data_IF_403568401749
#
_entry.id   IF_403568401749
#
_cell.length_a   1.000
_cell.length_b   1.000
_cell.length_c   1.000
_cell.angle_alpha   90.00
_cell.angle_beta   90.00
_cell.angle_gamma   90.00
#
_symmetry.space_group_name_H-M   'P 1'
#
loop_
_entity.id
_entity.type
_entity.pdbx_description
1 polymer ?
2 non-polymer ?
3 non-polymer ?
4 water ?
#
# COMPACT_ATOMS: atom_id res chain seq x y z
N UNK A 1 17.55 -0.32 31.04
CA UNK A 1 16.24 0.09 30.43
C UNK A 1 15.13 -0.85 30.91
N UNK A 2 13.86 -0.50 30.68
CA UNK A 2 12.79 -1.41 31.07
C UNK A 2 12.93 -2.78 30.39
N UNK A 3 12.36 -3.82 30.98
CA UNK A 3 12.41 -5.16 30.39
C UNK A 3 11.80 -5.19 28.97
N UNK A 4 10.76 -4.39 28.74
CA UNK A 4 10.08 -4.32 27.43
C UNK A 4 9.48 -2.94 27.12
N UNK A 5 9.58 -2.52 25.86
CA UNK A 5 8.95 -1.29 25.38
C UNK A 5 8.24 -1.59 24.06
N UNK A 6 7.00 -1.14 23.94
CA UNK A 6 6.29 -1.20 22.66
C UNK A 6 5.56 0.11 22.45
N UNK A 7 6.14 0.97 21.62
CA UNK A 7 5.59 2.30 21.44
C UNK A 7 4.24 2.31 20.72
N UNK A 8 3.90 1.24 20.00
CA UNK A 8 2.57 1.10 19.40
C UNK A 8 1.47 1.22 20.43
N UNK A 9 1.67 0.54 21.57
CA UNK A 9 0.66 0.44 22.62
C UNK A 9 0.45 1.77 23.34
N UNK A 10 1.45 2.63 23.26
CA UNK A 10 1.46 3.93 23.94
C UNK A 10 1.05 5.04 22.99
N UNK A 11 0.73 4.69 21.74
CA UNK A 11 0.08 5.65 20.85
C UNK A 11 1.01 6.50 20.03
N UNK A 12 2.28 6.09 19.95
CA UNK A 12 3.31 6.91 19.27
C UNK A 12 3.67 6.37 17.88
N UNK A 13 2.89 5.43 17.37
CA UNK A 13 3.15 4.76 16.08
C UNK A 13 1.87 4.73 15.23
N UNK A 14 1.91 5.36 14.05
CA UNK A 14 0.80 5.35 13.09
C UNK A 14 0.66 3.97 12.41
N UNK A 15 -0.48 3.71 11.72
CA UNK A 15 -0.60 2.46 10.98
C UNK A 15 0.53 2.21 9.99
N UNK A 16 0.75 0.94 9.63
CA UNK A 16 1.77 0.56 8.64
C UNK A 16 1.48 1.20 7.28
N UNK A 17 2.51 1.75 6.64
CA UNK A 17 2.39 2.42 5.35
C UNK A 17 3.04 1.52 4.27
N UNK A 18 3.09 2.04 3.05
CA UNK A 18 3.51 1.29 1.87
C UNK A 18 4.22 2.27 0.92
N UNK A 19 5.55 2.14 0.85
CA UNK A 19 6.34 3.00 -0.03
C UNK A 19 6.09 2.72 -1.52
N UNK A 20 5.61 1.50 -1.79
CA UNK A 20 5.28 1.10 -3.15
C UNK A 20 6.54 0.96 -3.98
N UNK A 21 6.39 1.19 -5.28
CA UNK A 21 7.48 1.02 -6.24
C UNK A 21 8.32 2.29 -6.33
N UNK A 22 8.93 2.64 -5.21
CA UNK A 22 9.73 3.85 -5.08
C UNK A 22 10.78 3.55 -4.01
N UNK A 23 12.02 3.98 -4.26
CA UNK A 23 13.11 3.79 -3.30
C UNK A 23 13.14 4.83 -2.18
N UNK A 24 12.03 4.93 -1.45
CA UNK A 24 11.83 5.98 -0.46
C UNK A 24 11.83 5.49 1.00
N UNK A 26 14.04 5.45 3.13
CA UNK A 26 14.69 6.52 3.89
C UNK A 26 13.76 7.63 4.38
N UNK A 27 12.73 7.94 3.59
CA UNK A 27 11.75 8.94 3.94
C UNK A 27 10.75 8.38 4.94
N UNK A 28 10.37 7.12 4.76
CA UNK A 28 9.47 6.42 5.70
C UNK A 28 10.09 6.19 7.09
N UNK A 29 11.35 5.80 7.10
CA UNK A 29 12.09 5.71 8.35
C UNK A 29 12.15 7.06 9.09
N UNK A 30 12.51 8.15 8.38
CA UNK A 30 12.61 9.49 8.94
C UNK A 30 11.29 9.98 9.52
N UNK A 31 10.22 9.84 8.75
CA UNK A 31 8.89 10.31 9.14
C UNK A 31 8.33 9.53 10.33
N UNK A 32 8.50 8.20 10.31
CA UNK A 32 8.09 7.34 11.42
C UNK A 32 8.78 7.75 12.71
N UNK A 33 10.06 8.05 12.59
CA UNK A 33 10.82 8.57 13.71
C UNK A 33 10.21 9.89 14.23
N UNK A 34 10.02 10.88 13.35
CA UNK A 34 9.50 12.19 13.72
C UNK A 34 8.10 12.07 14.32
N UNK A 35 7.26 11.22 13.72
CA UNK A 35 5.92 10.88 14.24
C UNK A 35 5.98 10.38 15.69
N UNK A 36 6.90 9.47 15.97
CA UNK A 36 7.04 8.90 17.31
C UNK A 36 7.62 9.88 18.31
N UNK A 37 8.62 10.63 17.89
CA UNK A 37 9.27 11.59 18.79
C UNK A 37 8.33 12.74 19.14
N UNK A 38 7.49 13.14 18.20
CA UNK A 38 6.56 14.27 18.35
C UNK A 38 5.42 13.94 19.32
N UNK A 39 4.90 12.72 19.21
CA UNK A 39 3.88 12.23 20.11
C UNK A 39 4.41 12.10 21.56
N UNK A 40 5.50 11.36 21.72
CA UNK A 40 6.11 11.11 23.05
C UNK A 40 6.56 12.40 23.75
N UNK A 41 6.89 13.45 22.98
CA UNK A 41 7.19 14.77 23.57
C UNK A 41 5.96 15.47 24.14
N UNK A 42 4.78 14.92 23.88
CA UNK A 42 3.54 15.35 24.53
C UNK A 42 2.44 15.84 23.60
N UNK A 43 2.56 15.60 22.31
CA UNK A 43 1.58 16.10 21.34
C UNK A 43 0.71 14.97 20.80
N UNK A 44 -0.47 15.32 20.26
CA UNK A 44 -1.34 14.30 19.68
C UNK A 44 -0.65 13.60 18.52
N UNK A 45 -0.77 12.28 18.45
CA UNK A 45 -0.24 11.53 17.29
C UNK A 45 -0.86 12.06 16.01
N UNK A 46 0.02 12.38 15.05
CA UNK A 46 -0.40 12.80 13.72
C UNK A 46 0.48 12.13 12.67
N UNK A 47 -0.19 11.74 11.58
CA UNK A 47 0.50 11.17 10.44
C UNK A 47 1.15 12.30 9.63
N UNK A 48 2.42 12.08 9.27
CA UNK A 48 3.21 13.08 8.60
C UNK A 48 3.62 12.58 7.20
N UNK A 49 4.14 13.48 6.39
CA UNK A 49 4.20 13.28 4.94
C UNK A 49 5.56 12.86 4.47
N UNK A 50 5.64 11.64 3.95
CA UNK A 50 6.83 11.17 3.23
C UNK A 50 7.00 11.89 1.91
N UNK A 51 5.89 12.23 1.28
CA UNK A 51 5.90 12.90 -0.01
C UNK A 51 6.63 14.24 0.05
N UNK A 52 6.53 14.94 1.17
CA UNK A 52 7.33 16.14 1.34
C UNK A 52 8.81 15.88 1.10
N UNK A 53 9.34 14.83 1.73
CA UNK A 53 10.73 14.46 1.55
C UNK A 53 11.01 13.94 0.13
N UNK A 54 10.14 13.09 -0.40
CA UNK A 54 10.39 12.49 -1.72
C UNK A 54 10.48 13.61 -2.76
N UNK A 55 9.57 14.58 -2.69
CA UNK A 55 9.48 15.64 -3.70
C UNK A 55 10.30 16.91 -3.40
N UNK A 56 10.52 17.23 -2.13
CA UNK A 56 11.12 18.53 -1.78
C UNK A 56 12.55 18.48 -1.27
N UNK A 57 12.94 17.37 -0.65
CA UNK A 57 14.28 17.20 -0.08
C UNK A 57 15.37 17.15 -1.17
N UNK A 58 16.14 18.24 -1.30
CA UNK A 58 17.13 18.37 -2.38
C UNK A 58 18.48 17.72 -2.08
N UNK A 59 18.68 17.28 -0.84
CA UNK A 59 19.92 16.58 -0.44
C UNK A 59 19.82 15.11 -0.83
N UNK A 60 18.64 14.53 -0.65
CA UNK A 60 18.40 13.14 -1.03
C UNK A 60 17.90 13.07 -2.48
N UNK A 61 17.58 11.87 -2.96
CA UNK A 61 17.39 11.63 -4.38
C UNK A 61 16.01 11.06 -4.70
N UNK A 62 15.01 11.52 -3.95
CA UNK A 62 13.63 11.06 -4.10
C UNK A 62 13.49 9.56 -4.10
N UNK A 63 12.86 9.02 -5.15
CA UNK A 63 12.68 7.58 -5.31
C UNK A 63 14.00 6.86 -5.66
N UNK A 64 15.03 7.59 -6.03
CA UNK A 64 16.37 7.01 -6.22
C UNK A 64 17.13 6.65 -4.94
N UNK A 65 16.68 7.17 -3.80
CA UNK A 65 17.27 6.83 -2.51
C UNK A 65 17.65 8.04 -1.68
N UNK A 66 18.17 7.79 -0.47
CA UNK A 66 18.57 8.84 0.44
C UNK A 66 18.95 8.30 1.82
N UNK A 67 19.13 9.22 2.79
CA UNK A 67 19.61 8.93 4.13
C UNK A 67 18.80 9.74 5.16
N UNK A 68 18.47 9.11 6.28
CA UNK A 68 17.62 9.74 7.29
C UNK A 68 18.29 10.99 7.87
N UNK A 69 19.60 10.91 8.10
CA UNK A 69 20.36 12.07 8.53
C UNK A 69 20.26 13.26 7.56
N UNK A 70 20.33 12.99 6.27
CA UNK A 70 20.19 14.06 5.31
C UNK A 70 18.76 14.61 5.27
N UNK A 71 17.78 13.75 5.53
CA UNK A 71 16.38 14.16 5.60
C UNK A 71 16.15 15.08 6.80
N UNK A 72 16.73 14.70 7.94
CA UNK A 72 16.69 15.57 9.12
C UNK A 72 17.34 16.91 8.83
N UNK A 73 18.51 16.88 8.19
CA UNK A 73 19.22 18.10 7.80
C UNK A 73 18.38 19.02 6.90
N UNK A 74 17.77 18.46 5.87
CA UNK A 74 16.88 19.25 4.99
C UNK A 74 15.69 19.87 5.75
N UNK A 75 15.02 19.09 6.61
CA UNK A 75 13.84 19.60 7.35
C UNK A 75 14.20 20.84 8.19
N UNK A 76 15.32 20.75 8.91
CA UNK A 76 15.74 21.82 9.82
C UNK A 76 16.31 23.03 9.08
N UNK A 77 17.24 22.76 8.17
CA UNK A 77 17.98 23.82 7.48
C UNK A 77 17.29 24.37 6.25
N UNK A 78 16.39 23.60 5.64
CA UNK A 78 15.69 24.05 4.43
C UNK A 78 14.22 24.31 4.64
N UNK A 79 13.60 23.69 5.66
CA UNK A 79 12.17 23.88 5.88
C UNK A 79 11.79 24.38 7.28
N UNK A 80 12.71 25.07 7.95
CA UNK A 80 12.44 25.70 9.24
C UNK A 80 12.02 24.74 10.36
N UNK A 81 12.45 23.48 10.24
CA UNK A 81 12.07 22.44 11.19
C UNK A 81 10.70 21.81 10.95
N UNK A 82 9.97 22.24 9.92
CA UNK A 82 8.56 21.85 9.76
C UNK A 82 8.34 20.59 8.93
N UNK A 83 7.37 19.78 9.37
CA UNK A 83 6.99 18.56 8.71
C UNK A 83 5.51 18.63 8.40
N UNK A 84 5.15 18.43 7.13
CA UNK A 84 3.75 18.52 6.71
C UNK A 84 3.00 17.26 7.08
N UNK A 85 1.69 17.39 7.21
CA UNK A 85 0.86 16.28 7.59
C UNK A 85 0.65 15.37 6.38
N UNK A 86 0.45 14.10 6.67
CA UNK A 86 0.17 13.07 5.66
C UNK A 86 -1.13 13.39 4.93
N UNK A 87 -2.13 13.87 5.67
CA UNK A 87 -3.42 14.17 5.12
C UNK A 87 -3.37 15.33 4.14
N UNK A 88 -2.53 16.33 4.41
CA UNK A 88 -2.49 17.53 3.59
C UNK A 88 -1.47 17.41 2.47
N UNK A 89 -0.68 16.35 2.49
CA UNK A 89 0.34 16.12 1.47
C UNK A 89 0.50 14.62 1.28
N UNK A 90 -0.49 13.97 0.65
CA UNK A 90 -0.53 12.52 0.62
C UNK A 90 0.62 11.94 -0.22
N UNK A 91 0.94 10.67 0.05
CA UNK A 91 1.94 9.93 -0.68
C UNK A 91 1.37 9.38 -1.99
N UNK A 92 1.90 9.91 -3.09
CA UNK A 92 1.45 9.58 -4.43
C UNK A 92 2.53 8.85 -5.25
N UNK A 93 3.75 8.74 -4.73
CA UNK A 93 4.86 8.11 -5.49
C UNK A 93 4.94 6.56 -5.44
N UNK A 94 3.87 5.90 -5.03
CA UNK A 94 3.83 4.45 -4.91
C UNK A 94 3.93 3.70 -6.24
N UNK A 95 3.82 4.44 -7.35
CA UNK A 95 3.99 3.91 -8.70
C UNK A 95 5.34 4.37 -9.29
N UNK A 96 6.15 5.06 -8.48
CA UNK A 96 7.44 5.58 -8.94
C UNK A 96 7.41 6.95 -9.61
N UNK A 97 6.21 7.43 -9.93
CA UNK A 97 6.04 8.80 -10.40
C UNK A 97 6.42 9.76 -9.28
N UNK A 98 7.03 10.89 -9.64
CA UNK A 98 7.50 11.87 -8.66
C UNK A 98 7.05 13.28 -9.01
N UNK A 99 5.93 13.73 -8.46
CA UNK A 99 5.58 15.11 -8.77
C UNK A 99 6.63 16.10 -8.28
N UNK A 100 6.59 17.31 -8.82
CA UNK A 100 7.43 18.38 -8.33
C UNK A 100 7.03 18.79 -6.92
N UNK A 101 7.99 19.37 -6.20
CA UNK A 101 7.78 19.83 -4.84
C UNK A 101 6.63 20.82 -4.82
N UNK A 102 5.70 20.61 -3.90
CA UNK A 102 4.55 21.46 -3.76
C UNK A 102 4.58 21.98 -2.33
N UNK A 103 4.93 23.25 -2.18
CA UNK A 103 5.08 23.90 -0.88
C UNK A 103 3.76 24.46 -0.37
N UNK A 104 2.81 24.65 -1.28
CA UNK A 104 1.54 25.29 -0.95
C UNK A 104 0.45 24.28 -0.62
N UNK A 105 -0.56 24.73 0.11
CA UNK A 105 -1.78 23.94 0.34
C UNK A 105 -1.65 22.80 1.35
N UNK A 106 -0.68 22.89 2.25
CA UNK A 106 -0.49 21.84 3.25
C UNK A 106 -0.64 22.40 4.65
N UNK A 107 -0.73 21.49 5.62
CA UNK A 107 -0.79 21.83 7.04
C UNK A 107 0.47 21.32 7.71
N UNK A 108 1.07 22.14 8.57
CA UNK A 108 2.24 21.68 9.33
C UNK A 108 1.76 20.85 10.52
N UNK A 109 2.20 19.60 10.61
CA UNK A 109 1.79 18.67 11.68
C UNK A 109 2.78 18.58 12.83
N UNK A 110 4.06 18.85 12.58
CA UNK A 110 5.11 18.73 13.59
C UNK A 110 6.29 19.61 13.25
N UNK A 111 7.21 19.73 14.22
CA UNK A 111 8.42 20.53 14.05
C UNK A 111 9.57 19.86 14.82
N UNK A 112 10.76 19.87 14.21
CA UNK A 112 11.96 19.36 14.87
C UNK A 112 13.02 20.47 14.92
N UNK A 113 13.97 20.35 15.84
CA UNK A 113 15.01 21.37 16.05
C UNK A 113 16.42 20.88 15.69
N UNK A 114 16.63 19.58 15.76
CA UNK A 114 17.93 18.97 15.47
C UNK A 114 17.73 17.48 15.21
N UNK A 115 18.85 16.77 15.06
CA UNK A 115 18.86 15.31 15.11
C UNK A 115 20.12 14.78 15.81
N UNK A 116 20.03 13.56 16.32
CA UNK A 116 21.19 12.89 16.88
C UNK A 116 21.46 11.58 16.14
N UNK A 117 22.71 11.15 16.22
CA UNK A 117 23.18 9.88 15.76
C UNK A 117 23.58 9.08 16.99
N UNK A 118 22.97 7.91 17.19
CA UNK A 118 23.25 7.11 18.40
C UNK A 118 24.50 6.27 18.23
N UNK A 119 25.17 5.96 19.35
CA UNK A 119 26.29 5.05 19.24
C UNK A 119 25.86 3.69 18.71
N UNK A 120 26.85 2.97 18.19
CA UNK A 120 26.68 1.64 17.67
C UNK A 120 26.69 0.69 18.87
N UNK A 121 25.65 0.78 19.67
CA UNK A 121 25.57 0.06 20.92
C UNK A 121 24.10 -0.24 21.19
N UNK A 122 23.75 -1.52 21.24
CA UNK A 122 22.35 -1.92 21.40
C UNK A 122 21.72 -1.48 22.70
N UNK A 123 22.53 -1.38 23.76
CA UNK A 123 22.05 -0.96 25.05
C UNK A 123 21.82 0.55 25.05
N UNK A 124 22.73 1.30 24.44
CA UNK A 124 22.55 2.74 24.27
C UNK A 124 21.27 3.02 23.48
N UNK A 125 21.02 2.20 22.47
CA UNK A 125 19.85 2.34 21.61
C UNK A 125 18.55 2.11 22.38
N UNK A 126 18.50 1.00 23.11
CA UNK A 126 17.34 0.60 23.90
C UNK A 126 16.95 1.66 24.93
N UNK A 127 17.94 2.26 25.59
CA UNK A 127 17.69 3.34 26.57
C UNK A 127 17.15 4.59 25.92
N UNK A 128 17.77 5.02 24.81
CA UNK A 128 17.28 6.22 24.13
C UNK A 128 15.86 5.97 23.58
N UNK A 129 15.64 4.77 23.02
CA UNK A 129 14.31 4.38 22.53
C UNK A 129 13.27 4.44 23.66
N UNK A 130 13.56 3.73 24.75
CA UNK A 130 12.68 3.69 25.93
C UNK A 130 12.37 5.09 26.50
N UNK A 131 13.33 5.99 26.45
CA UNK A 131 13.13 7.36 26.90
C UNK A 131 12.32 8.21 25.92
N UNK A 132 12.72 8.20 24.65
CA UNK A 132 12.33 9.28 23.72
C UNK A 132 11.33 8.90 22.62
N UNK A 133 11.20 7.61 22.34
CA UNK A 133 10.23 7.14 21.34
C UNK A 133 10.89 6.43 20.18
N UNK A 134 10.11 6.03 19.18
CA UNK A 134 10.62 5.22 18.08
C UNK A 134 11.82 5.86 17.36
N UNK A 135 12.71 5.02 16.86
CA UNK A 135 13.98 5.45 16.29
C UNK A 135 14.20 5.02 14.83
N UNK A 136 14.80 5.92 14.06
CA UNK A 136 15.23 5.63 12.69
C UNK A 136 16.49 4.78 12.68
N UNK A 137 16.45 3.65 11.98
CA UNK A 137 17.59 2.75 11.93
C UNK A 137 17.74 2.21 10.51
N UNK A 138 18.99 1.90 10.13
CA UNK A 138 19.26 1.19 8.89
C UNK A 138 19.53 -0.28 9.16
N UNK A 139 19.07 -1.14 8.25
CA UNK A 139 19.37 -2.58 8.31
C UNK A 139 19.82 -3.11 6.96
N UNK A 140 20.54 -4.23 7.01
CA UNK A 140 20.71 -5.10 5.84
C UNK A 140 19.41 -5.86 5.73
N UNK A 141 18.64 -5.58 4.68
CA UNK A 141 17.30 -6.17 4.56
C UNK A 141 17.28 -7.39 3.67
N UNK A 142 18.43 -8.03 3.45
CA UNK A 142 18.53 -9.24 2.62
C UNK A 142 17.56 -10.32 3.12
N UNK A 143 17.65 -10.68 4.41
CA UNK A 143 16.73 -11.66 5.00
C UNK A 143 15.27 -11.17 5.16
N UNK A 144 15.01 -9.89 4.92
CA UNK A 144 13.63 -9.36 4.99
C UNK A 144 12.74 -9.88 3.86
N UNK A 145 13.38 -10.28 2.75
CA UNK A 145 12.67 -10.62 1.52
C UNK A 145 11.82 -11.88 1.64
N UNK A 146 12.30 -12.87 2.40
CA UNK A 146 11.58 -14.15 2.52
C UNK A 146 10.87 -14.32 3.87
N UNK A 147 10.78 -13.24 4.65
CA UNK A 147 10.24 -13.28 6.01
C UNK A 147 8.72 -13.41 6.01
N UNK A 148 8.22 -14.44 6.70
CA UNK A 148 6.78 -14.63 6.92
C UNK A 148 6.37 -14.22 8.34
N UNK A 149 7.14 -14.68 9.32
CA UNK A 149 6.89 -14.37 10.73
C UNK A 149 7.96 -15.02 11.58
N UNK A 150 7.94 -14.71 12.89
CA UNK A 150 8.93 -15.24 13.83
C UNK A 150 10.04 -14.26 14.16
N UNK A 151 10.99 -14.73 14.98
CA UNK A 151 12.13 -13.90 15.34
C UNK A 151 13.36 -14.35 14.56
N UNK A 152 13.85 -13.49 13.67
CA UNK A 152 15.13 -13.72 12.97
C UNK A 152 16.29 -13.84 13.95
N UNK A 153 17.00 -14.97 13.89
CA UNK A 153 18.19 -15.18 14.72
C UNK A 153 19.45 -15.44 13.90
N UNK A 154 19.35 -15.44 12.58
CA UNK A 154 20.54 -15.58 11.73
C UNK A 154 20.39 -14.69 10.50
N UNK A 155 20.06 -13.42 10.76
CA UNK A 155 19.85 -12.40 9.74
C UNK A 155 21.16 -12.06 9.04
N UNK A 156 21.14 -12.10 7.71
CA UNK A 156 22.30 -11.68 6.92
C UNK A 156 22.69 -10.26 7.30
N UNK A 157 23.92 -10.11 7.77
CA UNK A 157 24.37 -8.88 8.37
C UNK A 157 25.70 -8.48 7.74
N UNK A 158 25.62 -8.12 6.47
CA UNK A 158 26.80 -7.82 5.65
C UNK A 158 26.87 -6.36 5.23
N UNK A 159 25.75 -5.84 4.74
CA UNK A 159 25.70 -4.55 4.06
C UNK A 159 24.37 -3.84 4.32
N UNK A 160 24.43 -2.61 4.84
CA UNK A 160 23.23 -1.79 5.08
C UNK A 160 22.60 -1.31 3.77
N UNK A 161 21.30 -1.54 3.61
CA UNK A 161 20.61 -1.12 2.38
C UNK A 161 19.16 -0.67 2.55
N UNK A 162 18.68 -0.51 3.78
CA UNK A 162 17.25 -0.31 4.02
C UNK A 162 17.02 0.42 5.33
N UNK A 163 16.24 1.50 5.28
CA UNK A 163 15.82 2.25 6.46
C UNK A 163 14.47 1.77 6.97
N UNK A 164 14.36 1.56 8.27
CA UNK A 164 13.13 1.08 8.92
C UNK A 164 12.87 1.89 10.21
N UNK A 165 11.82 1.51 10.96
CA UNK A 165 11.50 2.18 12.21
C UNK A 165 11.56 1.22 13.39
N UNK A 166 12.37 1.58 14.37
CA UNK A 166 12.50 0.80 15.62
C UNK A 166 11.48 1.29 16.63
N UNK A 167 10.50 0.45 16.96
CA UNK A 167 9.40 0.89 17.82
C UNK A 167 9.40 0.25 19.21
N UNK A 168 10.25 -0.75 19.42
CA UNK A 168 10.26 -1.43 20.69
C UNK A 168 11.15 -2.64 20.77
N UNK A 169 10.99 -3.36 21.89
CA UNK A 169 11.73 -4.58 22.17
C UNK A 169 11.09 -5.36 23.32
N UNK A 170 11.58 -6.56 23.53
CA UNK A 170 11.09 -7.42 24.61
C UNK A 170 12.19 -8.37 25.07
N UNK A 171 12.75 -8.08 26.25
CA UNK A 171 13.80 -8.92 26.83
C UNK A 171 13.22 -10.08 27.60
N UNK A 172 11.96 -9.99 28.02
CA UNK A 172 11.30 -11.08 28.72
C UNK A 172 10.80 -12.13 27.73
N UNK A 173 11.66 -12.50 26.79
CA UNK A 173 11.30 -13.37 25.68
C UNK A 173 12.49 -14.24 25.37
N UNK A 174 12.24 -15.34 24.67
CA UNK A 174 13.26 -16.33 24.40
C UNK A 174 13.26 -16.81 22.96
N UNK A 175 14.18 -16.29 22.13
CA UNK A 175 15.12 -15.18 22.38
C UNK A 175 14.45 -13.83 22.62
N UNK A 176 15.21 -12.88 23.18
CA UNK A 176 14.73 -11.51 23.30
C UNK A 176 14.84 -10.81 21.94
N UNK A 177 13.98 -9.84 21.67
CA UNK A 177 13.87 -9.26 20.32
C UNK A 177 13.55 -7.77 20.27
N UNK A 178 14.00 -7.14 19.18
CA UNK A 178 13.51 -5.84 18.73
C UNK A 178 12.23 -5.99 17.91
N UNK A 179 11.43 -4.93 17.90
CA UNK A 179 10.21 -4.84 17.08
C UNK A 179 10.46 -3.71 16.07
N UNK A 180 10.29 -4.02 14.77
CA UNK A 180 10.57 -3.09 13.69
C UNK A 180 9.34 -2.86 12.81
N UNK A 181 9.06 -1.61 12.50
CA UNK A 181 7.99 -1.23 11.58
C UNK A 181 8.63 -1.01 10.22
N UNK A 182 8.22 -1.84 9.25
CA UNK A 182 8.66 -1.70 7.86
C UNK A 182 7.61 -0.95 7.05
N UNK A 183 8.00 -0.49 5.85
CA UNK A 183 7.13 0.27 4.96
C UNK A 183 6.76 -0.52 3.70
N UNK A 184 6.52 -1.82 3.85
CA UNK A 184 6.12 -2.68 2.73
C UNK A 184 4.67 -3.13 2.84
N UNK A 185 3.82 -2.26 3.40
CA UNK A 185 2.41 -2.54 3.64
C UNK A 185 2.23 -3.51 4.78
N UNK A 186 1.00 -3.61 5.27
CA UNK A 186 0.67 -4.59 6.31
C UNK A 186 0.45 -6.03 5.80
N UNK A 187 0.69 -6.26 4.50
CA UNK A 187 0.62 -7.63 3.96
C UNK A 187 2.01 -8.26 3.85
N UNK A 188 3.02 -7.62 4.42
CA UNK A 188 4.34 -8.22 4.54
C UNK A 188 4.69 -8.42 6.01
N UNK A 189 5.29 -9.56 6.33
CA UNK A 189 5.81 -9.86 7.65
C UNK A 189 4.69 -10.09 8.64
N UNK A 190 4.88 -9.58 9.86
CA UNK A 190 3.88 -9.71 10.91
C UNK A 190 3.01 -8.46 10.91
N UNK A 191 2.06 -8.45 9.98
CA UNK A 191 1.19 -7.30 9.76
C UNK A 191 1.96 -6.01 9.55
N UNK A 192 3.04 -6.10 8.79
CA UNK A 192 3.88 -4.95 8.48
C UNK A 192 5.17 -4.89 9.29
N UNK A 193 5.25 -5.70 10.35
CA UNK A 193 6.36 -5.65 11.30
C UNK A 193 7.26 -6.86 11.20
N UNK A 194 8.44 -6.75 11.81
CA UNK A 194 9.37 -7.87 11.87
C UNK A 194 10.05 -7.85 13.22
N UNK A 195 10.24 -9.04 13.80
CA UNK A 195 11.02 -9.20 15.02
C UNK A 195 12.39 -9.76 14.66
N UNK A 196 13.44 -9.18 15.26
CA UNK A 196 14.81 -9.65 15.08
C UNK A 196 15.49 -9.71 16.45
N UNK A 197 16.40 -10.67 16.62
CA UNK A 197 17.01 -10.88 17.93
C UNK A 197 17.82 -9.69 18.38
N UNK A 198 17.63 -9.35 19.65
CA UNK A 198 18.27 -8.22 20.30
C UNK A 198 19.48 -8.76 21.06
N UNK A 199 20.64 -8.17 20.79
CA UNK A 199 21.87 -8.46 21.52
C UNK A 199 22.98 -9.03 20.66
N UNK A 200 22.64 -9.46 19.44
CA UNK A 200 23.60 -10.07 18.51
C UNK A 200 23.78 -9.24 17.24
N UNK A 201 23.48 -7.95 17.34
CA UNK A 201 23.49 -7.02 16.21
C UNK A 201 22.94 -7.60 14.90
N UNK A 202 21.74 -8.17 15.00
CA UNK A 202 21.07 -8.73 13.83
C UNK A 202 20.83 -7.66 12.77
N UNK A 203 21.10 -8.03 11.52
CA UNK A 203 20.85 -7.19 10.35
C UNK A 203 21.68 -5.93 10.35
N UNK A 204 22.78 -5.94 11.10
CA UNK A 204 23.56 -4.73 11.40
C UNK A 204 22.73 -3.57 11.97
N UNK A 205 21.77 -3.89 12.84
CA UNK A 205 20.79 -2.90 13.31
C UNK A 205 21.35 -1.74 14.13
N UNK A 206 22.55 -1.90 14.69
CA UNK A 206 23.13 -0.89 15.56
C UNK A 206 23.95 0.18 14.82
N UNK A 207 24.16 -0.01 13.51
CA UNK A 207 25.22 0.73 12.80
C UNK A 207 24.85 2.18 12.45
N UNK A 208 23.58 2.46 12.22
CA UNK A 208 23.19 3.79 11.77
C UNK A 208 21.86 4.20 12.35
N UNK A 209 21.87 4.46 13.65
CA UNK A 209 20.66 4.80 14.36
C UNK A 209 20.65 6.30 14.59
N UNK A 210 19.51 6.89 14.28
CA UNK A 210 19.35 8.34 14.32
C UNK A 210 17.98 8.70 14.87
N UNK A 211 17.83 9.96 15.27
CA UNK A 211 16.54 10.46 15.73
C UNK A 211 16.46 11.95 15.66
N UNK A 212 15.27 12.42 15.31
CA UNK A 212 14.98 13.84 15.35
C UNK A 212 14.95 14.28 16.79
N UNK A 213 15.21 15.56 17.02
CA UNK A 213 14.97 16.15 18.33
C UNK A 213 13.80 17.12 18.25
N UNK A 214 12.84 16.91 19.15
CA UNK A 214 11.69 17.79 19.32
C UNK A 214 11.91 18.70 20.54
N UNK A 215 11.62 20.00 20.39
CA UNK A 215 11.54 20.93 21.52
C UNK A 215 12.87 21.48 21.99
N UNK B 1 -11.52 -17.73 -29.38
CA UNK B 1 -10.93 -17.68 -28.00
C UNK B 1 -9.50 -18.26 -27.98
N UNK B 2 -8.49 -17.38 -27.84
CA UNK B 2 -7.09 -17.82 -27.74
C UNK B 2 -6.81 -18.81 -26.59
N UNK B 3 -5.66 -19.47 -26.65
CA UNK B 3 -5.26 -20.39 -25.58
C UNK B 3 -4.73 -19.62 -24.37
N UNK B 4 -4.39 -18.34 -24.54
CA UNK B 4 -3.86 -17.51 -23.46
C UNK B 4 -4.05 -16.03 -23.77
N UNK B 5 -4.46 -15.26 -22.76
CA UNK B 5 -4.56 -13.80 -22.88
C UNK B 5 -4.04 -13.12 -21.61
N UNK B 6 -3.41 -11.98 -21.78
CA UNK B 6 -2.90 -11.23 -20.65
C UNK B 6 -2.96 -9.77 -21.01
N UNK B 7 -3.94 -9.07 -20.45
CA UNK B 7 -4.16 -7.67 -20.79
C UNK B 7 -3.10 -6.73 -20.24
N UNK B 8 -2.27 -7.22 -19.31
CA UNK B 8 -1.09 -6.45 -18.87
C UNK B 8 -0.15 -6.23 -20.03
N UNK B 9 0.07 -7.29 -20.83
CA UNK B 9 0.88 -7.18 -22.04
C UNK B 9 0.38 -6.08 -22.98
N UNK B 10 -0.94 -5.96 -23.10
CA UNK B 10 -1.55 -5.08 -24.10
C UNK B 10 -1.72 -3.62 -23.64
N UNK B 11 -1.17 -3.28 -22.48
CA UNK B 11 -1.21 -1.91 -21.97
C UNK B 11 -2.54 -1.48 -21.36
N UNK B 12 -3.38 -2.44 -20.99
CA UNK B 12 -4.70 -2.12 -20.44
C UNK B 12 -4.75 -2.11 -18.89
N UNK B 13 -3.60 -2.27 -18.23
CA UNK B 13 -3.55 -2.44 -16.76
C UNK B 13 -2.51 -1.50 -16.11
N UNK B 14 -2.97 -0.66 -15.18
CA UNK B 14 -2.12 0.26 -14.41
C UNK B 14 -1.37 -0.52 -13.33
N UNK B 15 -0.29 0.06 -12.76
CA UNK B 15 0.46 -0.60 -11.69
C UNK B 15 -0.42 -1.03 -10.53
N UNK B 16 0.07 -2.00 -9.74
CA UNK B 16 -0.66 -2.55 -8.59
C UNK B 16 -0.78 -1.47 -7.48
N UNK B 17 -1.95 -1.43 -6.86
CA UNK B 17 -2.26 -0.40 -5.87
C UNK B 17 -2.50 -1.08 -4.52
N UNK B 18 -2.81 -0.28 -3.51
CA UNK B 18 -2.95 -0.76 -2.14
C UNK B 18 -4.14 -0.10 -1.46
N UNK B 19 -5.18 -0.87 -1.20
CA UNK B 19 -6.36 -0.35 -0.51
C UNK B 19 -6.09 0.01 0.96
N UNK B 20 -5.00 -0.50 1.52
CA UNK B 20 -4.68 -0.29 2.94
C UNK B 20 -5.68 -0.98 3.84
N UNK B 21 -5.98 -0.37 4.98
CA UNK B 21 -6.88 -0.98 5.95
C UNK B 21 -8.29 -0.42 5.80
N UNK B 22 -8.79 -0.42 4.56
CA UNK B 22 -10.13 0.04 4.23
C UNK B 22 -10.76 -1.11 3.44
N UNK B 23 -12.04 -1.38 3.66
CA UNK B 23 -12.72 -2.46 2.94
C UNK B 23 -13.22 -1.98 1.58
N UNK B 24 -12.30 -1.44 0.78
CA UNK B 24 -12.64 -0.76 -0.46
C UNK B 24 -12.27 -1.57 -1.72
N UNK B 26 -14.11 -3.48 -3.50
CA UNK B 26 -15.18 -3.21 -4.50
C UNK B 26 -14.88 -2.02 -5.44
N UNK B 27 -14.27 -0.97 -4.89
CA UNK B 27 -13.90 0.25 -5.61
C UNK B 27 -12.64 0.07 -6.47
N UNK B 28 -11.68 -0.72 -5.97
CA UNK B 28 -10.48 -1.06 -6.76
C UNK B 28 -10.82 -2.00 -7.93
N UNK B 29 -11.62 -3.03 -7.66
CA UNK B 29 -12.17 -3.89 -8.74
C UNK B 29 -12.89 -3.10 -9.84
N UNK B 30 -13.68 -2.10 -9.40
CA UNK B 30 -14.48 -1.24 -10.30
C UNK B 30 -13.60 -0.29 -11.13
N UNK B 31 -12.65 0.37 -10.48
CA UNK B 31 -11.78 1.33 -11.15
C UNK B 31 -10.72 0.62 -12.03
N UNK B 32 -10.27 -0.57 -11.63
CA UNK B 32 -9.37 -1.40 -12.46
C UNK B 32 -10.04 -1.87 -13.76
N UNK B 33 -11.33 -2.19 -13.65
CA UNK B 33 -12.13 -2.55 -14.82
C UNK B 33 -12.26 -1.34 -15.73
N UNK B 34 -12.64 -0.17 -15.19
CA UNK B 34 -12.86 1.03 -16.00
C UNK B 34 -11.56 1.52 -16.64
N UNK B 35 -10.46 1.44 -15.90
CA UNK B 35 -9.13 1.71 -16.45
C UNK B 35 -8.87 0.88 -17.70
N UNK B 36 -9.15 -0.41 -17.64
CA UNK B 36 -8.94 -1.33 -18.77
C UNK B 36 -9.92 -1.20 -19.94
N UNK B 37 -11.21 -1.01 -19.64
CA UNK B 37 -12.20 -0.81 -20.71
C UNK B 37 -12.01 0.53 -21.43
N UNK B 38 -11.57 1.53 -20.68
CA UNK B 38 -11.34 2.85 -21.21
C UNK B 38 -10.17 2.84 -22.18
N UNK B 39 -9.10 2.13 -21.83
CA UNK B 39 -7.92 1.96 -22.71
C UNK B 39 -8.22 1.10 -23.94
N UNK B 40 -8.89 -0.03 -23.73
CA UNK B 40 -9.26 -0.94 -24.83
C UNK B 40 -10.14 -0.23 -25.87
N UNK B 41 -10.92 0.78 -25.44
CA UNK B 41 -11.73 1.62 -26.34
C UNK B 41 -10.91 2.65 -27.13
N UNK B 42 -9.59 2.70 -26.91
CA UNK B 42 -8.69 3.53 -27.72
C UNK B 42 -8.31 4.86 -27.09
N UNK B 43 -8.38 4.93 -25.76
CA UNK B 43 -7.90 6.10 -25.02
C UNK B 43 -6.59 5.73 -24.31
N UNK B 44 -5.74 6.75 -24.02
CA UNK B 44 -4.49 6.47 -23.31
C UNK B 44 -4.74 5.85 -21.93
N UNK B 45 -3.95 4.84 -21.57
CA UNK B 45 -4.06 4.26 -20.24
C UNK B 45 -3.93 5.36 -19.19
N UNK B 46 -4.89 5.42 -18.26
CA UNK B 46 -4.86 6.42 -17.20
C UNK B 46 -5.41 5.83 -15.89
N UNK B 47 -4.76 6.12 -14.76
CA UNK B 47 -5.19 5.60 -13.45
C UNK B 47 -6.34 6.49 -12.94
N UNK B 48 -7.39 5.86 -12.40
CA UNK B 48 -8.64 6.52 -12.04
C UNK B 48 -8.87 6.40 -10.53
N UNK B 49 -9.84 7.14 -10.00
CA UNK B 49 -9.95 7.37 -8.54
C UNK B 49 -10.86 6.40 -7.80
N UNK B 50 -10.27 5.58 -6.94
CA UNK B 50 -11.06 4.75 -6.03
C UNK B 50 -11.68 5.62 -4.91
N UNK B 51 -11.00 6.72 -4.58
CA UNK B 51 -11.48 7.62 -3.52
C UNK B 51 -12.78 8.30 -3.85
N UNK B 52 -12.95 8.68 -5.13
CA UNK B 52 -14.24 9.14 -5.59
C UNK B 52 -15.33 8.19 -5.10
N UNK B 53 -15.17 6.91 -5.34
CA UNK B 53 -16.16 5.90 -4.96
C UNK B 53 -16.31 5.75 -3.44
N UNK B 54 -15.20 5.61 -2.75
CA UNK B 54 -15.22 5.45 -1.31
C UNK B 54 -15.95 6.62 -0.61
N UNK B 55 -15.70 7.86 -1.05
CA UNK B 55 -16.28 9.05 -0.39
C UNK B 55 -17.64 9.45 -0.93
N UNK B 56 -17.88 9.26 -2.23
CA UNK B 56 -19.06 9.83 -2.89
C UNK B 56 -20.18 8.87 -3.21
N UNK B 57 -19.85 7.59 -3.41
CA UNK B 57 -20.82 6.57 -3.79
C UNK B 57 -21.81 6.25 -2.67
N UNK B 58 -23.04 6.77 -2.79
CA UNK B 58 -24.05 6.66 -1.73
C UNK B 58 -24.82 5.33 -1.73
N UNK B 59 -24.59 4.48 -2.74
CA UNK B 59 -25.23 3.17 -2.77
C UNK B 59 -24.39 2.17 -1.98
N UNK B 60 -23.08 2.38 -1.97
CA UNK B 60 -22.12 1.50 -1.30
C UNK B 60 -21.71 2.08 0.06
N UNK B 61 -20.89 1.35 0.81
CA UNK B 61 -20.70 1.64 2.24
C UNK B 61 -19.28 2.13 2.57
N UNK B 62 -18.67 2.91 1.66
CA UNK B 62 -17.31 3.41 1.85
C UNK B 62 -16.33 2.29 2.15
N UNK B 63 -15.63 2.40 3.28
CA UNK B 63 -14.70 1.34 3.73
C UNK B 63 -15.42 0.12 4.35
N UNK B 64 -16.73 0.19 4.49
CA UNK B 64 -17.51 -0.96 4.96
C UNK B 64 -17.72 -2.03 3.91
N UNK B 65 -17.55 -1.64 2.64
CA UNK B 65 -17.67 -2.55 1.52
C UNK B 65 -18.75 -2.10 0.55
N UNK B 66 -18.99 -2.93 -0.46
CA UNK B 66 -19.87 -2.59 -1.56
C UNK B 66 -19.85 -3.63 -2.68
N UNK B 67 -20.50 -3.29 -3.79
CA UNK B 67 -20.63 -4.18 -4.94
C UNK B 67 -20.23 -3.42 -6.18
N UNK B 68 -19.41 -4.02 -7.05
CA UNK B 68 -18.94 -3.34 -8.26
C UNK B 68 -20.13 -2.87 -9.11
N UNK B 69 -21.18 -3.68 -9.21
CA UNK B 69 -22.39 -3.31 -9.93
C UNK B 69 -23.02 -2.02 -9.41
N UNK B 70 -23.05 -1.84 -8.10
CA UNK B 70 -23.59 -0.59 -7.55
C UNK B 70 -22.68 0.59 -7.76
N UNK B 71 -21.36 0.37 -7.78
CA UNK B 71 -20.45 1.43 -8.10
C UNK B 71 -20.72 1.94 -9.53
N UNK B 72 -20.82 1.01 -10.48
CA UNK B 72 -21.16 1.34 -11.86
C UNK B 72 -22.49 2.09 -11.93
N UNK B 73 -23.49 1.62 -11.19
CA UNK B 73 -24.77 2.32 -11.12
C UNK B 73 -24.63 3.75 -10.65
N UNK B 74 -23.85 3.94 -9.58
CA UNK B 74 -23.68 5.29 -9.03
C UNK B 74 -22.96 6.18 -10.04
N UNK B 75 -21.92 5.64 -10.67
CA UNK B 75 -21.13 6.43 -11.59
C UNK B 75 -22.04 6.96 -12.69
N UNK B 76 -22.90 6.09 -13.24
CA UNK B 76 -23.76 6.42 -14.37
C UNK B 76 -24.97 7.26 -13.96
N UNK B 77 -25.69 6.80 -12.94
CA UNK B 77 -26.96 7.43 -12.54
C UNK B 77 -26.82 8.66 -11.61
N UNK B 78 -25.69 8.76 -10.91
CA UNK B 78 -25.45 9.89 -9.98
C UNK B 78 -24.29 10.81 -10.35
N UNK B 79 -23.36 10.36 -11.20
CA UNK B 79 -22.26 11.23 -11.61
C UNK B 79 -22.14 11.41 -13.12
N UNK B 80 -23.25 11.19 -13.83
CA UNK B 80 -23.31 11.40 -15.29
C UNK B 80 -22.31 10.55 -16.06
N UNK B 81 -21.97 9.40 -15.51
CA UNK B 81 -21.01 8.49 -16.12
C UNK B 81 -19.53 8.86 -15.94
N UNK B 82 -19.22 9.91 -15.19
CA UNK B 82 -17.85 10.41 -15.08
C UNK B 82 -17.01 9.71 -13.99
N UNK B 83 -15.70 9.60 -14.24
CA UNK B 83 -14.74 8.98 -13.31
C UNK B 83 -13.51 9.88 -13.19
N UNK B 84 -13.29 10.43 -12.00
CA UNK B 84 -12.17 11.33 -11.76
C UNK B 84 -10.83 10.59 -11.81
N UNK B 85 -9.78 11.31 -12.16
CA UNK B 85 -8.44 10.74 -12.27
C UNK B 85 -7.87 10.45 -10.89
N UNK B 86 -6.92 9.52 -10.84
CA UNK B 86 -6.20 9.19 -9.61
C UNK B 86 -5.34 10.37 -9.15
N UNK B 87 -4.71 11.06 -10.10
CA UNK B 87 -3.83 12.17 -9.78
C UNK B 87 -4.59 13.32 -9.11
N UNK B 88 -5.83 13.58 -9.55
CA UNK B 88 -6.57 14.74 -9.05
C UNK B 88 -7.57 14.38 -7.94
N UNK B 89 -7.80 13.08 -7.71
CA UNK B 89 -8.59 12.64 -6.58
C UNK B 89 -7.87 11.46 -5.88
N UNK B 90 -6.75 11.76 -5.19
CA UNK B 90 -5.85 10.73 -4.65
C UNK B 90 -6.48 9.88 -3.54
N UNK B 91 -5.98 8.66 -3.38
CA UNK B 91 -6.49 7.72 -2.39
C UNK B 91 -5.92 8.02 -1.01
N UNK B 92 -6.78 8.45 -0.09
CA UNK B 92 -6.38 8.80 1.28
C UNK B 92 -7.13 7.97 2.33
N UNK B 93 -7.78 6.88 1.91
CA UNK B 93 -8.54 6.03 2.86
C UNK B 93 -7.73 4.84 3.40
N UNK B 94 -6.42 4.81 3.15
CA UNK B 94 -5.61 3.64 3.48
C UNK B 94 -5.46 3.26 4.96
N UNK B 95 -5.88 4.16 5.84
CA UNK B 95 -5.89 3.90 7.28
C UNK B 95 -7.28 3.52 7.78
N UNK B 96 -8.22 3.39 6.85
CA UNK B 96 -9.61 3.01 7.15
C UNK B 96 -10.56 4.16 7.41
N UNK B 97 -10.09 5.38 7.18
CA UNK B 97 -10.91 6.59 7.31
C UNK B 97 -11.74 6.87 6.04
N UNK B 98 -12.81 7.63 6.21
CA UNK B 98 -13.70 7.99 5.10
C UNK B 98 -13.88 9.51 5.06
N UNK B 99 -13.04 10.21 4.28
CA UNK B 99 -13.25 11.65 4.17
C UNK B 99 -14.53 11.98 3.41
N UNK B 100 -14.98 13.23 3.53
CA UNK B 100 -16.24 13.62 2.90
C UNK B 100 -16.10 13.72 1.39
N UNK B 101 -17.22 13.59 0.70
CA UNK B 101 -17.22 13.64 -0.75
C UNK B 101 -16.90 15.05 -1.24
N UNK B 102 -15.90 15.13 -2.12
CA UNK B 102 -15.48 16.38 -2.74
C UNK B 102 -15.75 16.26 -4.24
N UNK B 103 -16.74 17.01 -4.73
CA UNK B 103 -17.13 16.88 -6.14
C UNK B 103 -16.40 17.85 -7.09
N UNK B 104 -15.91 18.97 -6.58
CA UNK B 104 -15.21 19.95 -7.43
C UNK B 104 -13.69 19.93 -7.20
N UNK B 105 -12.97 20.60 -8.10
CA UNK B 105 -11.51 20.64 -8.06
C UNK B 105 -10.84 19.37 -8.56
N UNK B 106 -11.55 18.56 -9.32
CA UNK B 106 -11.01 17.31 -9.90
C UNK B 106 -11.07 17.35 -11.40
N UNK B 107 -10.29 16.48 -12.03
CA UNK B 107 -10.28 16.31 -13.49
C UNK B 107 -10.98 15.00 -13.83
N UNK B 108 -11.89 15.04 -14.81
CA UNK B 108 -12.54 13.84 -15.29
C UNK B 108 -11.55 13.14 -16.22
N UNK B 109 -11.25 11.87 -15.92
CA UNK B 109 -10.32 11.06 -16.72
C UNK B 109 -10.97 10.00 -17.59
N UNK B 110 -12.23 9.66 -17.30
CA UNK B 110 -12.95 8.64 -18.08
C UNK B 110 -14.45 8.79 -17.93
N UNK B 111 -15.21 8.11 -18.82
CA UNK B 111 -16.67 8.07 -18.75
C UNK B 111 -17.20 6.71 -19.19
N UNK B 112 -18.26 6.27 -18.53
CA UNK B 112 -18.96 5.03 -18.89
C UNK B 112 -20.45 5.32 -19.06
N UNK B 113 -21.12 4.45 -19.80
CA UNK B 113 -22.55 4.62 -20.07
C UNK B 113 -23.38 3.52 -19.45
N UNK B 114 -22.77 2.39 -19.12
CA UNK B 114 -23.51 1.26 -18.58
C UNK B 114 -22.58 0.25 -17.95
N UNK B 115 -23.15 -0.80 -17.39
CA UNK B 115 -22.39 -1.97 -17.05
C UNK B 115 -23.12 -3.23 -17.45
N UNK B 116 -22.37 -4.33 -17.60
CA UNK B 116 -22.95 -5.64 -17.93
C UNK B 116 -22.56 -6.72 -16.94
N UNK B 117 -23.48 -7.65 -16.70
CA UNK B 117 -23.22 -8.82 -15.86
C UNK B 117 -23.05 -10.06 -16.73
N UNK B 118 -21.93 -10.74 -16.56
CA UNK B 118 -21.67 -11.94 -17.35
C UNK B 118 -22.31 -13.18 -16.73
N UNK B 119 -22.51 -14.23 -17.54
CA UNK B 119 -23.07 -15.44 -16.99
C UNK B 119 -22.06 -16.21 -16.14
N UNK B 120 -22.59 -17.06 -15.27
CA UNK B 120 -21.79 -17.87 -14.37
C UNK B 120 -21.20 -19.06 -15.11
N UNK B 121 -20.30 -18.77 -16.05
CA UNK B 121 -19.76 -19.76 -16.96
C UNK B 121 -18.36 -19.33 -17.37
N UNK B 122 -17.38 -20.12 -16.93
CA UNK B 122 -15.97 -19.79 -17.11
C UNK B 122 -15.51 -19.74 -18.57
N UNK B 123 -16.12 -20.54 -19.43
CA UNK B 123 -15.79 -20.49 -20.85
C UNK B 123 -16.25 -19.19 -21.46
N UNK B 124 -17.47 -18.78 -21.11
CA UNK B 124 -18.04 -17.53 -21.61
C UNK B 124 -17.28 -16.34 -21.02
N UNK B 125 -16.92 -16.43 -19.75
CA UNK B 125 -16.09 -15.39 -19.14
C UNK B 125 -14.75 -15.28 -19.87
N UNK B 126 -14.20 -16.42 -20.29
CA UNK B 126 -12.89 -16.45 -20.93
C UNK B 126 -12.95 -15.75 -22.29
N UNK B 127 -13.95 -16.13 -23.08
CA UNK B 127 -14.15 -15.55 -24.41
C UNK B 127 -14.43 -14.05 -24.33
N UNK B 128 -15.22 -13.64 -23.34
CA UNK B 128 -15.52 -12.23 -23.19
C UNK B 128 -14.28 -11.43 -22.80
N UNK B 129 -13.56 -11.92 -21.81
CA UNK B 129 -12.29 -11.33 -21.40
C UNK B 129 -11.37 -11.15 -22.61
N UNK B 130 -11.20 -12.24 -23.36
CA UNK B 130 -10.26 -12.27 -24.48
C UNK B 130 -10.56 -11.14 -25.50
N UNK B 131 -11.85 -10.89 -25.71
CA UNK B 131 -12.36 -9.88 -26.64
C UNK B 131 -12.41 -8.46 -26.06
N UNK B 132 -12.75 -8.32 -24.79
CA UNK B 132 -13.20 -7.02 -24.25
C UNK B 132 -12.32 -6.33 -23.20
N UNK B 133 -11.38 -7.05 -22.60
CA UNK B 133 -10.45 -6.43 -21.65
C UNK B 133 -10.72 -6.90 -20.23
N UNK B 134 -10.03 -6.27 -19.25
CA UNK B 134 -10.12 -6.70 -17.85
C UNK B 134 -11.53 -6.58 -17.29
N UNK B 135 -11.92 -7.56 -16.48
CA UNK B 135 -13.26 -7.73 -15.95
C UNK B 135 -13.25 -7.66 -14.42
N UNK B 136 -14.25 -7.01 -13.85
CA UNK B 136 -14.41 -6.96 -12.40
C UNK B 136 -15.04 -8.27 -11.93
N UNK B 137 -14.45 -8.91 -10.92
CA UNK B 137 -14.99 -10.17 -10.41
C UNK B 137 -14.98 -10.22 -8.89
N UNK B 138 -15.80 -11.10 -8.34
CA UNK B 138 -15.82 -11.33 -6.90
C UNK B 138 -15.30 -12.70 -6.60
N UNK B 139 -14.56 -12.81 -5.50
CA UNK B 139 -14.04 -14.08 -5.03
C UNK B 139 -14.24 -14.24 -3.52
N UNK B 140 -14.13 -15.49 -3.09
CA UNK B 140 -13.91 -15.81 -1.67
C UNK B 140 -12.41 -15.62 -1.46
N UNK B 141 -12.03 -14.64 -0.65
CA UNK B 141 -10.60 -14.36 -0.45
C UNK B 141 -9.95 -15.06 0.75
N UNK B 142 -10.59 -16.09 1.31
CA UNK B 142 -10.05 -16.80 2.47
C UNK B 142 -8.65 -17.31 2.19
N UNK B 143 -8.49 -18.04 1.08
CA UNK B 143 -7.19 -18.57 0.66
C UNK B 143 -6.17 -17.51 0.25
N UNK B 144 -6.61 -16.29 -0.02
CA UNK B 144 -5.71 -15.21 -0.46
C UNK B 144 -4.76 -14.75 0.65
N UNK B 145 -5.18 -14.90 1.91
CA UNK B 145 -4.36 -14.48 3.06
C UNK B 145 -3.05 -15.27 3.16
N UNK B 146 -3.11 -16.55 2.80
CA UNK B 146 -1.96 -17.44 2.95
C UNK B 146 -1.20 -17.64 1.64
N UNK B 147 -1.61 -16.96 0.58
CA UNK B 147 -1.00 -17.12 -0.75
C UNK B 147 0.32 -16.38 -0.81
N UNK B 148 1.37 -17.08 -1.19
CA UNK B 148 2.67 -16.45 -1.48
C UNK B 148 3.23 -16.80 -2.86
N UNK B 149 2.39 -17.33 -3.76
CA UNK B 149 2.83 -17.67 -5.12
C UNK B 149 2.28 -18.98 -5.67
N UNK B 150 2.41 -19.14 -6.99
CA UNK B 150 1.94 -20.34 -7.69
C UNK B 150 0.46 -20.30 -8.05
N UNK B 151 -0.07 -21.47 -8.44
CA UNK B 151 -1.44 -21.62 -8.91
C UNK B 151 -2.26 -22.34 -7.85
N UNK B 152 -3.19 -21.62 -7.23
CA UNK B 152 -4.15 -22.24 -6.31
C UNK B 152 -5.05 -23.23 -7.02
N UNK B 153 -5.14 -24.43 -6.45
CA UNK B 153 -6.01 -25.48 -6.96
C UNK B 153 -7.06 -25.89 -5.92
N UNK B 154 -6.89 -25.41 -4.68
CA UNK B 154 -7.82 -25.72 -3.58
C UNK B 154 -8.17 -24.44 -2.83
N UNK B 155 -8.71 -23.49 -3.58
CA UNK B 155 -9.11 -22.22 -3.06
C UNK B 155 -10.36 -22.48 -2.24
N UNK B 156 -10.42 -21.92 -1.04
CA UNK B 156 -11.65 -21.96 -0.25
C UNK B 156 -12.75 -21.23 -1.03
N UNK B 157 -13.89 -21.89 -1.19
CA UNK B 157 -14.94 -21.47 -2.12
C UNK B 157 -16.29 -21.55 -1.44
N UNK B 158 -16.50 -20.65 -0.49
CA UNK B 158 -17.64 -20.73 0.42
C UNK B 158 -18.54 -19.50 0.32
N UNK B 159 -17.94 -18.31 0.47
CA UNK B 159 -18.69 -17.06 0.41
C UNK B 159 -17.87 -16.00 -0.30
N UNK B 160 -18.51 -15.27 -1.23
CA UNK B 160 -17.90 -14.11 -1.89
C UNK B 160 -17.74 -12.95 -0.90
N UNK B 161 -16.53 -12.40 -0.80
CA UNK B 161 -16.25 -11.34 0.17
C UNK B 161 -15.31 -10.26 -0.35
N UNK B 162 -14.81 -10.40 -1.58
CA UNK B 162 -13.71 -9.55 -2.04
C UNK B 162 -13.75 -9.33 -3.56
N UNK B 163 -13.68 -8.06 -3.97
CA UNK B 163 -13.63 -7.70 -5.38
C UNK B 163 -12.21 -7.62 -5.91
N UNK B 164 -11.95 -8.28 -7.04
CA UNK B 164 -10.63 -8.24 -7.70
C UNK B 164 -10.75 -8.02 -9.22
N UNK B 165 -9.62 -7.95 -9.92
CA UNK B 165 -9.62 -7.69 -11.37
C UNK B 165 -9.10 -8.90 -12.14
N UNK B 166 -9.94 -9.48 -12.99
CA UNK B 166 -9.54 -10.60 -13.83
C UNK B 166 -8.90 -10.04 -15.10
N UNK B 167 -7.59 -10.25 -15.23
CA UNK B 167 -6.82 -9.66 -16.34
C UNK B 167 -6.38 -10.65 -17.43
N UNK B 168 -6.47 -11.96 -17.18
CA UNK B 168 -5.97 -12.91 -18.15
C UNK B 168 -6.25 -14.36 -17.85
N UNK B 169 -5.77 -15.23 -18.73
CA UNK B 169 -5.80 -16.66 -18.48
C UNK B 169 -4.78 -17.38 -19.37
N UNK B 170 -4.52 -18.64 -19.03
CA UNK B 170 -3.63 -19.50 -19.81
C UNK B 170 -4.15 -20.94 -19.78
N UNK B 171 -4.85 -21.32 -20.86
CA UNK B 171 -5.35 -22.69 -21.01
C UNK B 171 -4.25 -23.71 -21.33
N UNK B 172 -3.07 -23.22 -21.71
CA UNK B 172 -1.95 -24.11 -22.09
C UNK B 172 -1.13 -24.61 -20.90
N UNK B 173 -1.60 -24.34 -19.68
CA UNK B 173 -0.92 -24.73 -18.47
C UNK B 173 -1.56 -26.01 -17.94
N UNK B 174 -0.77 -26.80 -17.24
CA UNK B 174 -1.27 -27.95 -16.48
C UNK B 174 -1.01 -27.68 -14.99
N UNK B 175 -2.05 -27.26 -14.24
CA UNK B 175 -3.43 -26.99 -14.67
C UNK B 175 -3.58 -25.61 -15.33
N UNK B 176 -4.70 -25.37 -16.01
CA UNK B 176 -4.97 -24.05 -16.56
C UNK B 176 -5.33 -23.04 -15.46
N UNK B 177 -5.05 -21.76 -15.71
CA UNK B 177 -5.27 -20.74 -14.68
C UNK B 177 -5.76 -19.39 -15.17
N UNK B 178 -6.44 -18.68 -14.26
CA UNK B 178 -6.73 -17.27 -14.40
C UNK B 178 -5.62 -16.43 -13.78
N UNK B 179 -5.40 -15.24 -14.34
CA UNK B 179 -4.51 -14.24 -13.79
C UNK B 179 -5.37 -13.11 -13.19
N UNK B 180 -5.06 -12.72 -11.96
CA UNK B 180 -5.89 -11.76 -11.21
C UNK B 180 -5.05 -10.66 -10.55
N UNK B 181 -5.44 -9.41 -10.79
CA UNK B 181 -4.85 -8.26 -10.13
C UNK B 181 -5.58 -8.00 -8.81
N UNK B 182 -4.83 -7.99 -7.71
CA UNK B 182 -5.35 -7.67 -6.38
C UNK B 182 -4.93 -6.26 -5.99
N UNK B 183 -5.57 -5.71 -4.97
CA UNK B 183 -5.24 -4.38 -4.45
C UNK B 183 -4.63 -4.44 -3.05
N UNK B 184 -3.73 -5.40 -2.82
CA UNK B 184 -3.10 -5.59 -1.49
C UNK B 184 -1.60 -5.24 -1.54
N UNK B 185 -1.24 -4.33 -2.43
CA UNK B 185 0.14 -3.91 -2.72
C UNK B 185 0.90 -4.93 -3.59
N UNK B 186 1.99 -4.48 -4.19
CA UNK B 186 2.86 -5.37 -4.96
C UNK B 186 3.69 -6.30 -4.08
N UNK B 187 3.60 -6.15 -2.77
CA UNK B 187 4.30 -7.04 -1.83
C UNK B 187 3.52 -8.28 -1.43
N UNK B 188 2.27 -8.37 -1.88
CA UNK B 188 1.47 -9.58 -1.70
C UNK B 188 1.55 -10.38 -3.00
N UNK B 189 1.43 -11.71 -2.89
CA UNK B 189 1.30 -12.61 -4.05
C UNK B 189 2.49 -12.54 -4.99
N UNK B 190 2.21 -12.64 -6.30
CA UNK B 190 3.24 -12.56 -7.32
C UNK B 190 3.26 -11.13 -7.82
N UNK B 191 4.06 -10.29 -7.18
CA UNK B 191 4.11 -8.86 -7.45
C UNK B 191 2.72 -8.25 -7.43
N UNK B 192 1.87 -8.73 -6.51
CA UNK B 192 0.55 -8.16 -6.35
C UNK B 192 -0.56 -8.89 -7.11
N UNK B 193 -0.18 -9.92 -7.88
CA UNK B 193 -1.13 -10.75 -8.60
C UNK B 193 -1.28 -12.13 -7.95
N UNK B 194 -2.32 -12.84 -8.38
CA UNK B 194 -2.55 -14.21 -7.99
C UNK B 194 -3.05 -14.99 -9.19
N UNK B 195 -2.66 -16.26 -9.26
CA UNK B 195 -3.15 -17.17 -10.28
C UNK B 195 -3.94 -18.29 -9.61
N UNK B 196 -5.17 -18.47 -10.07
CA UNK B 196 -6.01 -19.54 -9.55
C UNK B 196 -6.34 -20.50 -10.68
N UNK B 197 -6.59 -21.76 -10.36
CA UNK B 197 -6.95 -22.75 -11.38
C UNK B 197 -8.22 -22.29 -12.12
N UNK B 198 -8.24 -22.55 -13.42
CA UNK B 198 -9.39 -22.25 -14.26
C UNK B 198 -10.10 -23.56 -14.64
N UNK B 199 -11.41 -23.57 -14.45
CA UNK B 199 -12.26 -24.68 -14.88
C UNK B 199 -13.05 -25.35 -13.76
N UNK B 200 -12.73 -25.03 -12.50
CA UNK B 200 -13.36 -25.66 -11.35
C UNK B 200 -13.99 -24.64 -10.41
N UNK B 201 -14.30 -23.46 -10.95
CA UNK B 201 -14.87 -22.35 -10.20
C UNK B 201 -14.13 -22.05 -8.89
N UNK B 202 -12.81 -21.88 -9.00
CA UNK B 202 -11.99 -21.58 -7.83
C UNK B 202 -12.41 -20.27 -7.18
N UNK B 203 -12.52 -20.27 -5.86
CA UNK B 203 -12.84 -19.06 -5.09
C UNK B 203 -14.21 -18.47 -5.46
N UNK B 204 -15.06 -19.26 -6.12
CA UNK B 204 -16.33 -18.77 -6.64
C UNK B 204 -16.18 -17.62 -7.64
N UNK B 205 -15.08 -17.62 -8.38
CA UNK B 205 -14.75 -16.55 -9.33
C UNK B 205 -15.77 -16.31 -10.46
N UNK B 206 -16.62 -17.29 -10.74
CA UNK B 206 -17.61 -17.14 -11.84
C UNK B 206 -18.93 -16.54 -11.42
N UNK B 207 -19.14 -16.31 -10.12
CA UNK B 207 -20.47 -15.96 -9.62
C UNK B 207 -20.90 -14.51 -9.85
N UNK B 208 -19.97 -13.56 -9.85
CA UNK B 208 -20.34 -12.14 -9.95
C UNK B 208 -19.37 -11.40 -10.85
N UNK B 209 -19.33 -11.80 -12.11
CA UNK B 209 -18.41 -11.22 -13.05
C UNK B 209 -19.11 -10.12 -13.82
N UNK B 210 -18.50 -8.94 -13.91
CA UNK B 210 -19.15 -7.80 -14.56
C UNK B 210 -18.18 -6.84 -15.19
N UNK B 211 -18.70 -5.88 -15.94
CA UNK B 211 -17.83 -4.95 -16.63
C UNK B 211 -18.52 -3.63 -16.99
N UNK B 212 -17.78 -2.53 -16.87
CA UNK B 212 -18.26 -1.23 -17.35
C UNK B 212 -18.39 -1.26 -18.86
N UNK B 213 -19.28 -0.41 -19.39
CA UNK B 213 -19.37 -0.20 -20.83
C UNK B 213 -18.98 1.24 -21.13
N UNK B 214 -18.01 1.37 -22.03
CA UNK B 214 -17.47 2.64 -22.47
C UNK B 214 -18.08 3.06 -23.80
N UNK B 215 -18.24 4.36 -23.98
CA UNK B 215 -18.40 4.96 -25.33
C UNK B 215 -19.66 5.75 -25.51
#
# INVERSE_FOLDING_TARGET
>A
APAAVDWREKGAVTPVKDQGQCGSXWAFSTIGNIEGQWQVAGNPLVSLSEQMLVSCDTIDFGCGGGLMDNAFNWIVNSNGGNVFTEASYPYVSGNGEQPQCQMNGHEIGAAITDHVDLPQDEDAIAAYLAENGPLAIAVDATSFMDYNGGILTSCTSEQLDHGVLLVGYNDASNPPYWIIKNSWSNMWGEDGYIRIEKGTNQCLMNQAVSSAVVG
>B
APAAVDWREKGAVTPVKDQGQCGSXWAFSTIGNIEGQWQVAGNPLVSLSEQMLVSCDTIDFGCGGGLMDNAFNWIVNSNGGNVFTEASYPYVSGNGEQPQCQMNGHEIGAAITDHVDLPQDEDAIAAYLAENGPLAIAVDATSFMDYNGGILTSCTSEQLDHGVLLVGYNDASNPPYWIIKNSWSNMWGEDGYIRIEKGTNQCLMNQAVSSAVVG
#
